data_IF_638194549166
#
_entry.id   IF_638194549166
#
_cell.length_a   1.000
_cell.length_b   1.000
_cell.length_c   1.000
_cell.angle_alpha   90.00
_cell.angle_beta   90.00
_cell.angle_gamma   90.00
#
_symmetry.space_group_name_H-M   'P 1'
#
loop_
_entity.id
_entity.type
_entity.pdbx_description
1 polymer ?
#
# COMPACT_ATOMS: atom_id res chain seq x y z
N UNK A 1 0.88 -8.06 -14.98
CA UNK A 1 -0.27 -8.85 -13.61
C UNK A 1 -0.06 -7.98 -12.22
N UNK A 2 -1.02 -7.67 -11.70
CA UNK A 2 -1.25 -7.00 -10.76
C UNK A 2 -1.40 -8.04 -9.55
N UNK A 3 -1.11 -7.49 -8.11
CA UNK A 3 -1.03 -8.79 -7.36
C UNK A 3 -2.47 -8.93 -6.90
N UNK A 4 -3.34 -8.19 -7.80
CA UNK A 4 -5.15 -8.10 -7.25
C UNK A 4 -5.61 -9.23 -8.01
N UNK A 5 -4.83 -9.95 -9.17
CA UNK A 5 -5.11 -11.13 -9.86
C UNK A 5 -4.91 -12.45 -9.17
N UNK A 6 -3.96 -12.31 -8.09
CA UNK A 6 -4.02 -13.39 -7.40
C UNK A 6 -4.72 -13.43 -6.18
N UNK A 7 -4.79 -12.29 -5.34
CA UNK A 7 -5.60 -12.76 -4.51
C UNK A 7 -6.41 -11.23 -4.06
N UNK A 8 -7.63 -11.50 -2.94
CA UNK A 8 -8.34 -10.59 -3.17
C UNK A 8 -8.02 -9.55 -2.46
N UNK A 9 -8.91 -8.65 -2.93
CA UNK A 9 -8.63 -6.88 -2.37
C UNK A 9 -8.20 -7.24 -0.52
N UNK A 10 -8.77 -7.84 0.25
CA UNK A 10 -8.56 -7.47 1.54
C UNK A 10 -7.48 -8.28 1.92
N UNK A 11 -6.76 -9.23 1.42
CA UNK A 11 -5.77 -10.05 1.77
C UNK A 11 -4.42 -9.33 1.31
N UNK A 12 -4.84 -8.16 0.32
CA UNK A 12 -3.68 -7.50 -0.22
C UNK A 12 -3.63 -6.43 0.62
N UNK A 13 -4.86 -5.82 1.46
CA UNK A 13 -4.41 -5.14 2.14
C UNK A 13 -3.81 -5.60 3.21
N UNK A 14 -4.07 -6.41 4.05
CA UNK A 14 -3.66 -7.00 5.29
C UNK A 14 -2.30 -7.34 4.42
N UNK A 15 -1.67 -7.94 3.44
CA UNK A 15 -0.23 -8.45 3.72
C UNK A 15 0.60 -6.92 3.29
N UNK A 16 0.11 -5.44 2.74
CA UNK A 16 0.78 -4.12 2.55
C UNK A 16 0.77 -4.07 4.20
N UNK A 17 -0.29 -4.13 5.41
CA UNK A 17 -0.12 -3.94 6.37
C UNK A 17 0.77 -4.29 7.32
N UNK A 18 1.35 -5.55 7.19
CA UNK A 18 1.98 -6.62 6.95
C UNK A 18 3.50 -6.44 6.90
N UNK A 19 3.55 -6.15 5.42
CA UNK A 19 5.14 -5.59 5.32
C UNK A 19 5.25 -3.87 5.59
N UNK A 20 4.78 -2.94 6.00
CA UNK A 20 4.47 -1.91 6.77
C UNK A 20 4.96 -2.21 8.11
N UNK A 21 4.47 -2.85 8.92
CA UNK A 21 5.23 -3.39 9.88
C UNK A 21 6.38 -3.85 10.36
N UNK A 22 6.80 -4.46 9.17
CA UNK A 22 8.47 -5.17 8.91
C UNK A 22 9.19 -4.03 8.51
N UNK A 23 8.63 -2.98 8.06
CA UNK A 23 9.54 -1.90 7.44
C UNK A 23 10.08 -2.20 6.32
N UNK A 24 9.65 -3.73 5.51
CA UNK A 24 9.40 -3.24 3.96
C UNK A 24 8.53 -2.21 3.24
N UNK A 25 8.98 -0.88 3.46
CA UNK A 25 8.30 0.03 2.95
C UNK A 25 8.20 0.26 1.35
N UNK A 26 9.00 -0.60 0.74
CA UNK A 26 9.44 -0.43 -0.94
C UNK A 26 8.28 -1.77 -1.20
N UNK A 27 8.03 -2.70 -0.73
CA UNK A 27 6.65 -3.49 -0.77
C UNK A 27 5.16 -2.94 -0.62
N UNK A 28 5.26 -2.45 0.55
CA UNK A 28 4.37 -2.09 1.29
C UNK A 28 3.31 -0.94 0.33
N UNK A 29 4.63 -0.23 -0.50
CA UNK A 29 4.01 1.10 -1.05
C UNK A 29 3.13 0.55 -2.40
N UNK A 30 4.46 -0.40 -2.85
CA UNK A 30 3.73 -0.80 -4.09
C UNK A 30 2.58 -1.84 -3.88
N UNK A 31 2.33 -2.43 -3.00
CA UNK A 31 0.83 -2.85 -2.89
C UNK A 31 -0.14 -2.09 -2.66
N UNK A 32 -0.17 -1.30 -1.98
CA UNK A 32 -0.75 -0.12 -1.94
C UNK A 32 -0.92 0.91 -2.91
N UNK A 33 -0.20 1.00 -4.08
CA UNK A 33 -0.11 1.69 -5.21
C UNK A 33 -0.94 0.99 -6.41
N UNK A 34 -0.98 -0.43 -6.32
CA UNK A 34 -1.71 -1.77 -6.98
C UNK A 34 -2.82 -1.64 -6.75
N UNK A 35 -3.16 -1.71 -5.72
CA UNK A 35 -4.78 -1.39 -5.23
C UNK A 35 -5.33 -0.10 -5.83
N UNK A 36 -4.54 1.13 -5.65
CA UNK A 36 -4.93 2.54 -5.74
C UNK A 36 -5.54 2.78 -7.15
N UNK A 37 -4.78 1.75 -8.14
CA UNK A 37 -4.58 1.38 -9.41
C UNK A 37 -5.96 1.30 -9.42
N UNK A 38 -6.77 0.08 -8.87
CA UNK A 38 -7.71 -0.86 -9.58
C UNK A 38 -8.70 -0.19 -8.56
N UNK A 39 -8.43 0.34 -7.58
CA UNK A 39 -9.61 1.07 -6.49
C UNK A 39 -9.22 2.30 -6.26
N UNK A 40 -9.05 3.04 -6.97
CA UNK A 40 -8.51 4.36 -6.72
C UNK A 40 -9.33 5.64 -5.51
N UNK A 41 -10.36 4.72 -5.10
CA UNK A 41 -11.53 5.50 -4.17
C UNK A 41 -11.50 4.90 -2.89
N UNK A 42 -10.63 3.87 -2.92
CA UNK A 42 -10.03 2.57 -1.75
C UNK A 42 -9.61 3.58 -0.56
N UNK A 43 -10.24 3.93 1.04
CA UNK A 43 -9.88 4.43 1.78
C UNK A 43 -8.85 4.00 2.68
N UNK A 44 -8.99 2.30 2.65
CA UNK A 44 -8.06 1.55 3.27
C UNK A 44 -6.62 1.89 2.60
N UNK A 45 -6.27 2.06 1.39
CA UNK A 45 -5.27 1.78 0.77
C UNK A 45 -5.10 3.60 0.61
N UNK A 46 -5.33 4.36 0.52
CA UNK A 46 -4.76 5.71 0.76
C UNK A 46 -4.60 6.06 1.86
N UNK A 47 -5.09 5.50 3.14
CA UNK A 47 -4.55 5.68 4.06
C UNK A 47 -3.42 4.96 4.40
N UNK A 48 -3.02 3.91 4.01
CA UNK A 48 -2.00 3.18 3.85
C UNK A 48 -1.19 3.65 3.30
N UNK A 49 -1.04 4.00 2.42
CA UNK A 49 -0.25 4.72 1.69
C UNK A 49 0.24 6.03 2.40
N UNK A 50 -0.48 6.47 3.00
CA UNK A 50 0.02 7.84 3.38
C UNK A 50 0.90 7.37 4.89
N UNK A 51 0.65 6.64 5.45
CA UNK A 51 0.81 6.07 6.55
C UNK A 51 2.75 5.85 6.25
N UNK A 52 2.88 4.52 5.60
CA UNK A 52 3.91 4.63 4.87
C UNK A 52 4.58 5.67 4.45
N UNK A 53 4.30 6.68 3.65
CA UNK A 53 4.84 7.82 3.49
C UNK A 53 5.41 9.00 4.96
N UNK A 54 4.84 8.18 5.89
CA UNK A 54 4.96 9.37 6.54
C UNK A 54 6.09 8.71 7.67
N UNK A 55 6.01 7.45 7.97
CA UNK A 55 6.77 6.87 8.26
C UNK A 55 8.53 6.69 7.80
N UNK A 56 8.37 6.87 6.31
CA UNK A 56 9.55 6.70 5.62
C UNK A 56 10.24 8.07 5.59
N UNK A 57 9.75 9.12 6.25
CA UNK A 57 9.77 10.36 6.19
C UNK A 57 9.93 10.82 4.57
N UNK A 58 9.17 10.33 3.57
CA UNK A 58 9.50 10.60 2.22
C UNK A 58 8.45 11.57 1.93
N UNK A 59 8.20 12.32 2.47
CA UNK A 59 6.97 13.21 2.13
C UNK A 59 7.51 14.12 0.51
N UNK A 60 7.53 13.70 -0.13
CA UNK A 60 7.14 14.39 -0.82
C UNK A 60 8.03 15.79 -0.77
N UNK A 61 8.71 15.81 -1.20
CA UNK A 61 9.75 17.31 -1.45
C UNK A 61 9.01 18.13 -1.76
N UNK A 62 8.00 17.91 -2.14
CA UNK A 62 7.53 18.61 -2.37
C UNK A 62 6.75 19.16 -1.75
#
# INVERSE_FOLDING_TARGET
MTILQIMPLAQALRLAAKKEKQHDFAYSTRLYQDILNTFPKNTAARKGLKSVQNQTGFEGPF
#
